data_IF_877015796813
#
_entry.id   IF_877015796813
#
_cell.length_a   1.000
_cell.length_b   1.000
_cell.length_c   1.000
_cell.angle_alpha   90.00
_cell.angle_beta   90.00
_cell.angle_gamma   90.00
#
_symmetry.space_group_name_H-M   'P 1'
#
loop_
_entity.id
_entity.type
_entity.pdbx_description
1 polymer ?
#
# COMPACT_ATOMS: atom_id res chain seq x y z
N UNK A 1 -32.07 0.29 -42.82
CA UNK A 1 -30.91 0.99 -43.78
C UNK A 1 -29.69 -0.50 -43.03
N UNK A 2 -29.27 -0.72 -44.32
CA UNK A 2 -28.23 -0.83 -45.25
C UNK A 2 -26.87 -0.24 -45.32
N UNK A 3 -26.12 -0.53 -45.12
CA UNK A 3 -25.36 -1.72 -46.08
C UNK A 3 -24.14 -2.80 -45.14
N UNK A 4 -23.97 -4.30 -45.37
CA UNK A 4 -24.05 -4.72 -46.53
C UNK A 4 -22.85 -4.32 -47.49
N UNK A 5 -21.72 -4.14 -47.49
CA UNK A 5 -20.48 -5.40 -48.45
C UNK A 5 -19.94 -5.14 -48.01
N UNK A 6 -18.48 -6.29 -47.76
CA UNK A 6 -17.62 -7.15 -48.98
C UNK A 6 -17.21 -7.38 -50.13
N UNK A 7 -16.37 -8.11 -50.49
CA UNK A 7 -14.52 -8.69 -51.16
C UNK A 7 -13.22 -7.99 -50.73
N UNK A 8 -13.09 -9.10 -50.38
CA UNK A 8 -12.32 -10.45 -50.81
C UNK A 8 -11.20 -9.97 -52.03
N UNK A 9 -10.35 -10.99 -52.14
CA UNK A 9 -9.09 -11.52 -52.90
C UNK A 9 -7.77 -10.95 -52.89
N UNK A 10 -6.49 -11.81 -52.22
CA UNK A 10 -6.10 -12.46 -53.13
C UNK A 10 -5.02 -12.53 -53.78
N UNK A 11 -3.64 -12.47 -53.76
CA UNK A 11 -2.28 -12.38 -54.03
C UNK A 11 -1.82 -13.44 -53.72
N UNK A 12 -1.53 -14.20 -54.76
CA UNK A 12 -0.60 -15.53 -54.40
C UNK A 12 -0.59 -16.08 -56.37
N UNK A 13 0.62 -15.69 -56.63
CA UNK A 13 1.07 -16.36 -58.14
C UNK A 13 2.89 -16.60 -58.43
N UNK A 14 2.98 -17.55 -58.06
CA UNK A 14 4.32 -18.51 -59.39
C UNK A 14 5.54 -17.83 -59.47
N UNK A 15 7.12 -18.36 -59.83
CA UNK A 15 7.61 -19.83 -60.16
C UNK A 15 8.94 -19.31 -59.84
N UNK A 16 9.61 -20.58 -59.42
CA UNK A 16 9.72 -21.43 -60.06
C UNK A 16 10.95 -21.74 -60.91
N UNK A 17 11.99 -23.01 -60.47
CA UNK A 17 13.29 -23.39 -61.38
C UNK A 17 13.08 -24.51 -60.90
N UNK A 18 13.18 -25.49 -61.49
CA UNK A 18 14.05 -26.61 -61.20
C UNK A 18 15.57 -26.59 -61.72
N UNK A 19 16.36 -27.18 -60.81
CA UNK A 19 17.50 -27.71 -61.27
C UNK A 19 17.80 -29.24 -60.83
N UNK A 20 19.56 -29.76 -61.81
CA UNK A 20 19.16 -31.08 -61.50
C UNK A 20 20.18 -32.05 -60.30
N UNK A 21 19.88 -32.79 -60.29
CA UNK A 21 20.45 -34.19 -58.89
C UNK A 21 21.58 -34.54 -60.01
N UNK A 22 22.43 -35.11 -59.07
CA UNK A 22 23.64 -35.71 -58.80
C UNK A 22 23.32 -36.57 -57.53
N UNK A 23 23.63 -38.24 -57.89
CA UNK A 23 23.27 -39.02 -57.21
C UNK A 23 24.61 -38.94 -56.53
N UNK A 24 24.34 -39.20 -54.96
CA UNK A 24 25.04 -39.38 -54.13
C UNK A 24 25.01 -40.87 -53.42
N UNK A 25 25.89 -41.47 -53.07
CA UNK A 25 26.64 -42.78 -52.07
C UNK A 25 25.81 -42.84 -50.64
N UNK A 26 25.28 -44.14 -50.42
CA UNK A 26 24.60 -44.50 -49.27
C UNK A 26 25.93 -44.32 -48.44
N UNK A 27 25.35 -43.32 -47.29
CA UNK A 27 24.73 -42.87 -46.45
C UNK A 27 25.05 -43.86 -45.19
N UNK A 28 25.62 -44.20 -44.02
CA UNK A 28 25.65 -45.21 -43.34
C UNK A 28 24.10 -44.22 -42.46
N UNK A 29 23.52 -45.54 -42.25
CA UNK A 29 22.24 -45.15 -41.17
C UNK A 29 22.36 -44.62 -39.93
N UNK A 30 22.46 -43.95 -39.45
CA UNK A 30 21.88 -42.99 -38.33
C UNK A 30 21.65 -43.80 -37.28
N UNK A 31 22.85 -43.95 -36.03
CA UNK A 31 22.62 -44.36 -35.07
C UNK A 31 21.55 -43.46 -34.41
N UNK A 32 20.48 -44.25 -34.01
CA UNK A 32 19.28 -43.08 -33.10
C UNK A 32 20.09 -42.44 -31.80
N UNK A 33 20.44 -41.71 -31.77
CA UNK A 33 20.52 -41.04 -30.66
C UNK A 33 19.75 -40.93 -29.36
N UNK A 34 19.82 -41.44 -28.08
CA UNK A 34 19.07 -41.66 -27.11
C UNK A 34 18.72 -40.18 -26.79
N UNK A 35 16.94 -40.11 -26.73
CA UNK A 35 16.27 -38.89 -26.57
C UNK A 35 16.61 -38.43 -25.20
N UNK A 36 17.37 -37.31 -25.12
CA UNK A 36 17.88 -36.69 -24.10
C UNK A 36 16.38 -36.75 -23.31
N UNK A 37 16.83 -37.45 -21.63
CA UNK A 37 15.63 -37.55 -20.54
C UNK A 37 15.19 -35.53 -20.38
N UNK A 38 14.05 -35.49 -20.20
CA UNK A 38 14.05 -34.28 -19.79
C UNK A 38 14.68 -34.20 -18.57
N UNK A 39 15.21 -33.31 -17.87
CA UNK A 39 16.13 -32.32 -17.27
C UNK A 39 14.68 -32.35 -16.31
N UNK A 40 14.84 -32.86 -15.00
CA UNK A 40 13.75 -32.32 -14.13
C UNK A 40 13.86 -30.81 -14.07
N UNK A 41 12.13 -30.30 -14.60
CA UNK A 41 12.62 -28.50 -14.09
C UNK A 41 12.98 -28.17 -12.69
N UNK A 42 13.58 -27.42 -12.27
CA UNK A 42 13.54 -26.77 -11.20
C UNK A 42 12.50 -26.61 -10.25
N UNK A 43 12.14 -27.36 -9.25
CA UNK A 43 11.10 -27.24 -8.65
C UNK A 43 10.95 -25.89 -7.88
N UNK A 44 10.43 -24.60 -8.19
CA UNK A 44 10.06 -23.53 -7.62
C UNK A 44 10.46 -23.35 -6.49
N UNK A 45 11.41 -22.58 -6.22
CA UNK A 45 12.01 -22.12 -4.49
C UNK A 45 10.88 -21.70 -4.01
N UNK A 46 9.93 -22.14 -3.33
CA UNK A 46 8.73 -21.41 -2.28
C UNK A 46 9.86 -20.50 -1.76
N UNK A 47 9.15 -18.86 -1.78
CA UNK A 47 9.92 -18.13 -1.15
C UNK A 47 9.50 -17.55 -0.01
N UNK A 48 8.13 -18.09 0.34
CA UNK A 48 7.44 -17.86 1.61
C UNK A 48 7.77 -19.03 2.73
N UNK A 49 7.82 -19.15 3.85
CA UNK A 49 6.78 -18.16 4.54
C UNK A 49 8.42 -16.65 4.71
N UNK A 50 7.96 -15.07 4.64
CA UNK A 50 9.32 -14.39 4.90
C UNK A 50 8.44 -13.28 6.14
N UNK A 51 9.51 -13.46 7.04
CA UNK A 51 9.11 -12.48 7.82
C UNK A 51 9.84 -11.21 7.94
N UNK A 52 9.12 -9.69 8.23
CA UNK A 52 10.26 -8.79 8.46
C UNK A 52 9.39 -7.65 9.30
N UNK A 53 10.56 -7.07 10.00
CA UNK A 53 10.22 -6.56 11.86
C UNK A 53 11.00 -5.45 10.91
N UNK A 54 9.87 -4.34 11.71
CA UNK A 54 10.61 -3.04 11.14
C UNK A 54 9.80 -2.55 12.71
N UNK A 55 10.85 -1.15 13.17
CA UNK A 55 10.63 -0.07 13.99
C UNK A 55 10.09 0.70 13.61
N UNK A 56 9.09 1.99 13.66
CA UNK A 56 8.61 2.83 12.79
C UNK A 56 8.42 4.15 14.71
N UNK A 57 8.98 5.07 13.97
CA UNK A 57 9.02 6.36 15.39
C UNK A 57 7.93 7.41 14.43
N UNK A 58 7.34 8.32 15.07
CA UNK A 58 6.59 9.43 14.37
C UNK A 58 5.58 9.66 13.90
N UNK A 59 5.32 7.78 13.43
CA UNK A 59 4.24 7.04 12.59
C UNK A 59 2.67 7.93 13.04
N UNK A 60 2.05 7.66 14.31
CA UNK A 60 0.29 8.01 14.57
C UNK A 60 0.35 8.90 15.67
N UNK A 61 1.66 9.97 15.63
CA UNK A 61 1.74 11.07 16.21
C UNK A 61 2.91 11.64 16.34
N UNK A 62 2.94 12.59 17.51
CA UNK A 62 3.96 13.79 17.14
C UNK A 62 4.88 14.49 18.03
N UNK A 63 5.18 13.06 18.34
CA UNK A 63 6.10 12.59 19.81
C UNK A 63 7.00 11.42 19.70
N UNK A 64 8.73 12.32 19.42
CA UNK A 64 9.55 11.87 19.16
C UNK A 64 10.20 10.33 20.02
N UNK A 65 9.41 10.06 21.25
CA UNK A 65 9.29 9.37 22.13
C UNK A 65 8.34 7.83 21.62
N UNK A 66 6.90 8.17 20.92
CA UNK A 66 6.48 7.10 20.50
C UNK A 66 7.19 6.19 19.24
N UNK A 67 7.40 4.91 19.75
CA UNK A 67 7.52 3.67 18.70
C UNK A 67 6.67 3.15 18.71
N UNK A 68 6.28 2.11 17.09
CA UNK A 68 5.92 1.27 17.07
C UNK A 68 6.51 0.11 16.44
N UNK A 69 6.16 -0.98 16.68
CA UNK A 69 6.90 -2.36 16.05
C UNK A 69 6.02 -2.73 15.17
N UNK A 70 6.30 -2.95 14.05
CA UNK A 70 5.51 -3.29 13.10
C UNK A 70 5.69 -5.07 12.09
N UNK A 71 5.27 -6.02 12.31
CA UNK A 71 6.12 -7.22 11.53
C UNK A 71 4.77 -8.06 10.87
N UNK A 72 5.83 -7.86 9.55
CA UNK A 72 5.11 -8.36 8.57
C UNK A 72 4.98 -10.08 8.11
N UNK A 73 4.17 -10.88 8.12
CA UNK A 73 4.51 -12.27 7.56
C UNK A 73 4.11 -12.60 6.37
N UNK A 74 4.42 -12.75 4.98
CA UNK A 74 4.01 -13.20 3.69
C UNK A 74 4.41 -14.77 4.04
N UNK A 75 2.86 -15.17 3.90
CA UNK A 75 3.39 -17.27 4.18
C UNK A 75 2.56 -17.61 2.62
N UNK A 76 1.86 -16.95 2.11
CA UNK A 76 1.39 -17.77 0.79
C UNK A 76 1.54 -17.44 -0.34
N UNK A 77 1.92 -18.01 -1.19
CA UNK A 77 1.83 -17.56 -2.86
C UNK A 77 0.68 -17.84 -3.39
N UNK A 78 -0.05 -16.65 -3.90
CA UNK A 78 -1.43 -16.52 -4.41
C UNK A 78 -1.32 -16.18 -5.85
N UNK A 79 -2.52 -16.42 -6.76
CA UNK A 79 -3.11 -15.33 -7.92
C UNK A 79 -4.25 -14.82 -7.50
N UNK A 80 -4.02 -13.63 -7.08
CA UNK A 80 -5.17 -12.44 -6.64
C UNK A 80 -5.70 -11.55 -7.99
N UNK A 81 -6.66 -11.85 -8.22
CA UNK A 81 -7.43 -10.71 -9.53
C UNK A 81 -6.19 -11.03 -10.63
N UNK A 82 -5.74 -11.92 -10.76
CA UNK A 82 -5.13 -12.89 -12.26
C UNK A 82 -3.59 -12.01 -11.90
N UNK A 83 -3.24 -11.54 -11.21
CA UNK A 83 -2.06 -11.07 -11.04
C UNK A 83 -1.38 -12.02 -9.83
N UNK A 84 0.46 -12.39 -9.48
CA UNK A 84 0.61 -12.88 -8.52
C UNK A 84 0.44 -12.13 -7.60
N UNK A 85 0.30 -12.74 -6.11
CA UNK A 85 1.07 -12.33 -5.24
C UNK A 85 1.06 -13.05 -3.99
N UNK A 86 1.49 -12.54 -2.76
CA UNK A 86 2.08 -13.04 -1.48
C UNK A 86 0.93 -12.93 -0.23
N UNK A 87 0.06 -13.66 -0.08
CA UNK A 87 -0.90 -13.66 1.16
C UNK A 87 -0.68 -13.68 2.48
N UNK A 88 -0.74 -12.73 3.72
CA UNK A 88 0.09 -12.83 4.64
C UNK A 88 -0.97 -11.82 5.75
N UNK A 89 0.18 -11.95 7.02
CA UNK A 89 -0.84 -10.98 8.22
C UNK A 89 0.47 -9.85 8.33
N UNK A 90 0.30 -9.08 9.06
CA UNK A 90 1.32 -8.02 9.61
C UNK A 90 0.53 -7.53 11.30
N UNK A 91 1.43 -7.28 11.74
CA UNK A 91 1.09 -6.66 13.53
C UNK A 91 1.30 -5.72 13.91
N UNK A 92 0.99 -4.63 14.45
CA UNK A 92 1.16 -3.14 14.77
C UNK A 92 1.23 -3.09 16.79
N UNK A 93 2.35 -3.21 17.52
CA UNK A 93 2.50 -3.18 18.37
C UNK A 93 3.05 -1.70 19.18
N UNK A 94 2.85 -0.98 19.94
CA UNK A 94 3.13 0.20 20.72
C UNK A 94 2.13 0.66 21.23
N UNK A 95 2.55 2.15 22.32
CA UNK A 95 2.35 3.00 23.32
C UNK A 95 0.98 3.28 22.47
N UNK A 96 0.60 3.87 21.23
CA UNK A 96 0.10 4.68 20.23
C UNK A 96 -1.41 3.37 19.78
N UNK A 97 -1.11 2.38 20.31
CA UNK A 97 -1.90 0.92 19.96
C UNK A 97 -2.62 0.44 21.30
N UNK A 98 -2.25 1.34 22.74
CA UNK A 98 -2.93 1.40 23.62
C UNK A 98 -2.54 0.41 24.66
N UNK A 99 -1.66 0.04 24.63
CA UNK A 99 -0.60 -1.11 25.00
C UNK A 99 -0.65 -2.27 24.39
N UNK A 100 -1.61 -2.31 23.25
CA UNK A 100 -2.16 -3.44 22.63
C UNK A 100 -1.10 -3.80 21.24
N UNK A 101 -1.24 -4.94 21.31
CA UNK A 101 -0.85 -5.36 19.33
C UNK A 101 -2.20 -5.89 18.56
N UNK A 102 -2.52 -4.98 17.88
CA UNK A 102 -3.76 -5.15 16.78
C UNK A 102 -3.31 -6.25 15.69
N UNK A 103 -3.85 -6.46 14.79
CA UNK A 103 -3.31 -7.72 13.74
C UNK A 103 -4.24 -7.23 12.33
N UNK A 104 -3.69 -7.34 11.36
CA UNK A 104 -4.56 -7.22 10.04
C UNK A 104 -4.25 -8.33 8.78
N UNK A 105 -4.71 -8.80 8.12
CA UNK A 105 -4.49 -9.52 7.12
C UNK A 105 -3.99 -8.59 5.37
N UNK A 106 -2.79 -8.93 4.70
CA UNK A 106 -2.21 -8.51 4.33
C UNK A 106 -1.76 -9.30 2.49
N UNK A 107 -2.15 -8.39 1.72
CA UNK A 107 -1.91 -9.05 -0.04
C UNK A 107 -1.06 -8.08 -0.50
N UNK A 108 0.05 -8.55 -1.10
CA UNK A 108 1.26 -8.43 -1.66
C UNK A 108 0.98 -8.40 -3.32
N UNK A 109 1.36 -7.27 -4.00
CA UNK A 109 1.32 -7.87 -5.41
C UNK A 109 2.90 -7.44 -6.26
N UNK A 110 3.14 -8.67 -6.52
CA UNK A 110 4.35 -8.54 -7.45
C UNK A 110 4.91 -7.51 -8.24
N UNK A 111 3.71 -7.80 -9.63
CA UNK A 111 4.49 -6.76 -10.83
C UNK A 111 4.46 -5.03 -10.11
N UNK A 112 3.58 -4.43 -9.38
CA UNK A 112 3.56 -3.46 -9.22
C UNK A 112 4.00 -2.98 -7.47
N UNK A 113 4.42 -3.76 -7.01
CA UNK A 113 4.29 -4.30 -4.99
C UNK A 113 3.45 -3.13 -4.96
N UNK A 114 2.02 -3.23 -5.23
CA UNK A 114 0.93 -2.90 -4.22
C UNK A 114 0.66 -3.68 -3.60
N UNK A 115 0.49 -2.99 -1.99
CA UNK A 115 0.51 -3.58 -0.59
C UNK A 115 -1.25 -3.50 -0.20
N UNK A 116 -2.05 -4.55 0.12
CA UNK A 116 -3.62 -4.39 0.47
C UNK A 116 -3.43 -5.21 1.91
N UNK A 117 -4.20 -4.06 2.51
CA UNK A 117 -4.85 -4.98 3.80
C UNK A 117 -5.78 -4.71 4.70
N UNK A 118 -6.37 -5.50 5.52
CA UNK A 118 -7.66 -5.54 6.43
C UNK A 118 -7.35 -4.35 6.91
N UNK A 119 -8.70 -3.88 7.81
CA UNK A 119 -8.64 -3.04 8.99
C UNK A 119 -8.11 -3.60 9.95
N UNK A 120 -7.64 -3.25 11.23
CA UNK A 120 -6.85 -3.54 12.29
C UNK A 120 -7.93 -4.50 13.37
N UNK A 121 -7.80 -5.56 13.64
CA UNK A 121 -8.61 -6.28 14.40
C UNK A 121 -7.75 -7.13 15.81
N UNK A 122 -8.46 -7.20 16.55
CA UNK A 122 -7.98 -8.01 17.59
C UNK A 122 -7.09 -9.34 17.19
N UNK A 123 -6.38 -10.03 17.60
CA UNK A 123 -5.60 -11.24 17.15
C UNK A 123 -6.86 -12.34 17.08
N UNK A 124 -7.74 -12.76 18.15
CA UNK A 124 -8.61 -13.42 18.03
C UNK A 124 -9.24 -13.34 16.58
N UNK A 125 -9.58 -12.22 15.87
CA UNK A 125 -10.78 -12.13 15.06
C UNK A 125 -10.18 -12.83 13.34
N UNK A 126 -8.64 -12.56 13.02
CA UNK A 126 -8.18 -12.61 12.06
C UNK A 126 -8.14 -13.96 11.55
N UNK A 127 -8.90 -14.80 12.21
CA UNK A 127 -9.33 -16.06 11.53
C UNK A 127 -10.37 -15.71 10.79
N UNK A 128 -11.58 -14.50 11.01
CA UNK A 128 -12.48 -14.66 10.00
C UNK A 128 -12.26 -13.77 9.05
N UNK A 129 -13.24 -13.70 8.24
CA UNK A 129 -13.16 -13.03 6.68
C UNK A 129 -13.65 -11.93 7.11
N UNK A 130 -12.61 -10.85 6.26
CA UNK A 130 -12.86 -9.02 6.81
C UNK A 130 -13.80 -8.37 5.92
N UNK A 131 -14.54 -7.52 6.63
CA UNK A 131 -15.60 -6.99 6.16
C UNK A 131 -15.13 -5.60 5.63
N UNK A 132 -13.64 -4.91 5.89
CA UNK A 132 -13.15 -3.81 5.26
C UNK A 132 -12.26 -3.85 4.83
N UNK A 133 -11.40 -3.42 3.52
CA UNK A 133 -10.63 -3.29 2.66
C UNK A 133 -10.26 -1.77 3.41
N UNK A 134 -8.80 -1.51 3.09
CA UNK A 134 -7.69 -0.31 3.77
C UNK A 134 -6.41 -0.36 2.82
N UNK A 135 -6.02 0.66 2.35
CA UNK A 135 -4.13 0.66 2.06
C UNK A 135 -3.64 0.76 3.17
N UNK A 136 -2.54 -0.25 3.19
CA UNK A 136 -1.49 -0.94 4.06
C UNK A 136 -0.88 0.43 4.64
N UNK A 137 -0.02 0.52 5.70
CA UNK A 137 1.18 1.36 5.67
C UNK A 137 2.00 1.15 4.98
N UNK A 138 2.63 1.78 3.64
CA UNK A 138 3.32 1.81 2.46
C UNK A 138 4.36 1.68 3.40
N UNK A 139 5.03 0.71 4.44
CA UNK A 139 6.44 0.78 4.55
C UNK A 139 7.19 -0.31 3.91
N UNK A 140 6.77 -1.40 4.09
CA UNK A 140 7.75 -2.46 3.15
C UNK A 140 7.92 -2.13 1.66
N UNK A 141 6.86 -1.44 0.98
CA UNK A 141 6.96 -0.92 -0.53
C UNK A 141 6.75 0.16 -0.86
N UNK A 142 7.13 1.28 -0.11
CA UNK A 142 7.33 2.69 -0.40
C UNK A 142 7.87 2.93 -1.52
N UNK A 143 9.09 2.77 -1.91
CA UNK A 143 9.75 3.01 -2.71
C UNK A 143 8.90 2.53 -4.39
N UNK A 144 8.41 1.37 -4.33
CA UNK A 144 7.73 0.73 -5.36
C UNK A 144 6.36 1.71 -5.70
N UNK A 145 5.48 2.15 -4.75
CA UNK A 145 4.34 2.77 -5.10
C UNK A 145 4.72 4.07 -5.01
N UNK A 146 5.59 4.50 -4.68
CA UNK A 146 6.22 6.20 -5.63
C UNK A 146 6.24 5.79 -7.41
N UNK A 147 6.81 5.28 -7.08
CA UNK A 147 6.83 4.63 -8.81
C UNK A 147 5.44 4.41 -10.07
N UNK A 148 5.00 3.53 -8.82
CA UNK A 148 3.66 2.88 -9.39
C UNK A 148 2.56 3.83 -9.39
N UNK A 149 2.74 5.09 -8.65
CA UNK A 149 1.80 6.23 -8.26
C UNK A 149 1.93 6.85 -10.22
N UNK A 150 3.15 6.80 -10.35
CA UNK A 150 3.49 7.70 -11.86
C UNK A 150 3.55 6.57 -12.64
N UNK A 151 2.73 5.79 -12.89
CA UNK A 151 3.39 4.89 -14.25
C UNK A 151 4.62 4.55 -14.73
N UNK A 152 5.39 4.21 -13.37
CA UNK A 152 7.13 3.87 -13.81
C UNK A 152 7.27 2.44 -13.07
N UNK A 153 8.37 1.80 -13.70
CA UNK A 153 8.39 0.57 -13.29
C UNK A 153 10.00 0.76 -12.51
N UNK A 154 9.82 0.54 -11.11
CA UNK A 154 11.65 0.38 -10.63
C UNK A 154 12.12 -0.18 -10.29
N UNK A 155 11.38 -1.45 -11.64
CA UNK A 155 12.47 -3.19 -11.70
C UNK A 155 13.89 -2.26 -12.56
N UNK A 156 13.34 -1.20 -13.79
CA UNK A 156 13.81 -0.82 -14.71
C UNK A 156 15.49 -0.78 -14.33
N UNK A 157 16.79 -0.34 -14.91
CA UNK A 157 18.00 -0.15 -14.29
C UNK A 157 18.39 1.30 -14.36
N UNK A 158 17.21 2.07 -15.33
CA UNK A 158 17.29 3.28 -14.68
C UNK A 158 17.50 4.51 -13.50
N UNK A 159 17.35 3.71 -12.59
CA UNK A 159 16.81 4.28 -11.14
C UNK A 159 18.07 4.03 -10.37
N UNK A 160 18.31 2.60 -10.71
CA UNK A 160 19.43 1.85 -9.83
C UNK A 160 20.71 2.04 -10.31
N UNK A 161 21.11 2.61 -11.66
CA UNK A 161 22.27 3.01 -12.18
C UNK A 161 21.82 4.86 -12.22
N UNK A 162 21.20 5.81 -12.73
CA UNK A 162 21.33 6.82 -13.27
C UNK A 162 22.36 7.69 -11.92
N UNK A 163 22.80 8.58 -12.55
CA UNK A 163 23.79 9.41 -12.08
C UNK A 163 22.95 11.11 -12.14
N UNK A 164 22.13 11.17 -12.36
CA UNK A 164 20.87 12.16 -12.56
C UNK A 164 19.89 12.18 -12.11
N UNK A 165 19.32 13.49 -11.26
CA UNK A 165 18.12 12.91 -10.67
C UNK A 165 16.94 13.45 -11.51
N UNK A 166 16.14 11.73 -11.70
CA UNK A 166 14.91 11.68 -11.89
C UNK A 166 13.27 12.03 -11.64
N UNK A 167 13.05 13.10 -12.00
CA UNK A 167 11.88 14.08 -12.27
C UNK A 167 10.76 12.27 -12.21
N UNK A 168 9.80 12.76 -10.91
CA UNK A 168 8.31 11.92 -10.72
C UNK A 168 7.44 12.88 -10.82
N UNK A 169 6.33 12.50 -11.35
CA UNK A 169 5.49 13.99 -11.76
C UNK A 169 3.85 13.34 -10.60
N UNK A 170 3.06 14.34 -10.47
CA UNK A 170 2.13 13.92 -10.00
C UNK A 170 1.86 12.75 -9.06
N UNK A 171 2.86 12.58 -8.12
CA UNK A 171 3.28 11.76 -7.30
C UNK A 171 2.30 12.40 -5.94
N UNK A 172 1.48 10.64 -5.26
CA UNK A 172 0.38 11.25 -4.28
C UNK A 172 0.97 10.59 -2.78
N UNK A 173 1.19 11.10 -1.89
CA UNK A 173 2.52 10.75 -0.97
C UNK A 173 1.80 11.56 0.43
N UNK A 174 1.28 10.83 1.68
CA UNK A 174 0.75 11.69 2.76
C UNK A 174 -0.36 12.45 2.36
N UNK A 175 -1.13 12.38 2.11
CA UNK A 175 -2.55 13.02 1.41
C UNK A 175 -2.21 13.98 0.56
N UNK A 176 -0.94 14.48 0.06
CA UNK A 176 -0.54 15.69 -0.58
C UNK A 176 -0.37 14.86 -1.90
N UNK A 177 -0.12 15.64 -3.52
CA UNK A 177 0.08 15.76 -4.58
C UNK A 177 1.22 16.60 -4.91
N UNK A 178 2.26 15.90 -5.48
CA UNK A 178 3.52 16.21 -5.33
C UNK A 178 4.23 16.14 -6.65
N UNK A 179 5.44 16.63 -6.78
CA UNK A 179 6.27 16.13 -8.02
C UNK A 179 8.00 15.93 -7.16
N UNK A 180 8.17 14.68 -7.15
CA UNK A 180 9.14 14.50 -6.44
C UNK A 180 10.48 14.28 -7.47
N UNK A 181 11.34 14.71 -7.12
CA UNK A 181 12.98 14.38 -7.81
C UNK A 181 13.65 13.36 -7.12
N UNK A 182 13.89 12.16 -7.98
CA UNK A 182 14.60 10.88 -7.14
C UNK A 182 15.94 11.10 -7.11
N UNK A 183 16.95 10.83 -6.87
CA UNK A 183 18.45 11.13 -6.65
C UNK A 183 18.97 9.27 -6.07
N UNK A 184 19.92 8.73 -6.80
CA UNK A 184 20.61 7.78 -6.23
C UNK A 184 22.05 8.29 -5.84
N UNK A 185 22.11 8.07 -4.64
CA UNK A 185 23.21 7.94 -3.47
C UNK A 185 24.15 6.61 -3.42
N UNK A 186 24.00 6.01 -3.97
CA UNK A 186 24.73 4.87 -3.54
C UNK A 186 24.32 3.68 -2.88
N UNK A 187 25.19 2.82 -2.10
CA UNK A 187 25.02 2.27 -1.68
C UNK A 187 24.37 2.52 0.10
N UNK A 188 23.30 2.16 0.22
CA UNK A 188 22.84 2.66 1.64
C UNK A 188 23.33 1.72 3.10
N UNK A 189 22.85 2.00 4.01
CA UNK A 189 23.70 1.96 5.45
C UNK A 189 22.66 0.93 6.38
N UNK A 190 21.87 0.03 5.52
CA UNK A 190 20.62 -0.91 6.37
C UNK A 190 21.05 -2.11 6.69
N UNK A 191 20.51 -2.75 7.40
CA UNK A 191 20.69 -4.05 7.84
C UNK A 191 20.89 -5.41 6.87
N UNK A 192 20.33 -5.17 5.58
CA UNK A 192 20.87 -5.74 4.07
C UNK A 192 21.28 -4.87 2.95
N UNK A 193 21.69 -5.05 2.35
CA UNK A 193 22.68 -4.22 0.91
C UNK A 193 21.09 -3.78 0.64
N UNK A 194 20.97 -2.59 0.10
CA UNK A 194 20.05 -1.79 -0.44
C UNK A 194 20.98 -0.48 -0.79
N UNK A 195 20.28 -0.17 -2.28
CA UNK A 195 20.67 1.15 -2.87
C UNK A 195 20.17 2.81 -2.00
N UNK A 196 20.67 3.35 -1.52
CA UNK A 196 20.02 4.79 -0.91
C UNK A 196 19.67 5.86 -2.03
N UNK A 197 18.68 6.28 -1.76
CA UNK A 197 17.80 7.79 -2.30
C UNK A 197 17.41 8.86 -2.08
N UNK A 198 17.70 9.62 -2.43
CA UNK A 198 17.45 11.13 -1.92
C UNK A 198 16.07 11.76 -2.53
N UNK A 199 15.04 11.84 -2.29
CA UNK A 199 13.75 12.23 -2.78
C UNK A 199 13.44 13.49 -2.26
N UNK A 200 13.91 14.55 -3.22
CA UNK A 200 13.67 15.77 -3.23
C UNK A 200 11.71 16.34 -3.96
N UNK A 201 11.25 16.90 -2.51
CA UNK A 201 9.79 17.67 -3.69
C UNK A 201 9.78 18.82 -2.76
N UNK A 202 8.95 19.75 -3.91
CA UNK A 202 9.07 21.50 -3.72
C UNK A 202 7.80 21.26 -2.35
N UNK A 203 7.08 20.46 -2.00
CA UNK A 203 6.83 20.87 -0.57
C UNK A 203 7.49 20.26 0.74
N UNK A 204 8.45 19.95 0.60
CA UNK A 204 9.36 19.42 1.51
C UNK A 204 10.67 20.32 1.79
N UNK A 205 10.25 20.17 3.53
CA UNK A 205 11.58 21.14 4.46
C UNK A 205 12.75 21.00 3.63
N UNK A 206 13.27 19.63 3.43
CA UNK A 206 14.48 18.79 2.94
C UNK A 206 14.70 17.34 2.34
N UNK A 207 15.41 16.93 1.96
CA UNK A 207 15.17 15.31 1.30
C UNK A 207 14.81 14.61 2.40
N UNK A 208 13.94 13.59 1.70
CA UNK A 208 13.53 12.34 2.63
C UNK A 208 14.83 11.29 2.16
N UNK A 209 15.04 10.52 2.72
CA UNK A 209 15.98 9.55 2.68
C UNK A 209 15.96 8.26 2.31
N UNK A 210 15.28 7.01 1.79
CA UNK A 210 14.86 6.11 1.57
C UNK A 210 15.62 4.58 1.07
N UNK A 211 16.11 3.94 1.66
CA UNK A 211 16.82 2.89 0.86
C UNK A 211 15.94 1.81 0.86
N UNK A 212 16.54 1.55 -0.72
CA UNK A 212 15.45 0.00 -1.01
C UNK A 212 16.35 -1.29 -1.51
N UNK A 213 16.02 -2.47 -1.44
CA UNK A 213 16.73 -3.54 -2.10
C UNK A 213 16.37 -3.41 -3.82
N UNK A 214 17.27 -3.62 -4.67
CA UNK A 214 16.92 -4.08 -6.08
C UNK A 214 16.34 -5.43 -6.08
N UNK A 215 15.41 -5.40 -6.72
CA UNK A 215 14.76 -6.42 -7.19
C UNK A 215 15.47 -7.44 -8.13
N UNK A 216 15.30 -8.88 -7.61
CA UNK A 216 16.20 -9.97 -7.98
C UNK A 216 15.16 -11.33 -8.68
N UNK A 217 15.98 -12.03 -9.80
CA UNK A 217 15.00 -13.11 -9.78
C UNK A 217 14.61 -14.32 -8.41
N UNK A 218 15.23 -13.82 -7.48
CA UNK A 218 14.78 -14.44 -5.77
C UNK A 218 14.02 -13.48 -5.04
N UNK A 219 13.78 -12.78 -5.54
CA UNK A 219 13.29 -11.86 -5.00
C UNK A 219 12.61 -10.74 -5.76
N UNK A 220 11.55 -10.90 -7.07
CA UNK A 220 11.12 -9.67 -7.71
C UNK A 220 10.35 -8.53 -7.04
N UNK A 221 10.84 -8.04 -6.21
CA UNK A 221 10.16 -7.14 -5.89
C UNK A 221 11.26 -6.06 -4.87
N UNK A 222 11.13 -4.71 -4.32
CA UNK A 222 11.74 -4.26 -3.81
C UNK A 222 11.17 -4.34 -2.22
N UNK A 223 12.31 -3.73 -1.44
CA UNK A 223 12.13 -4.37 -0.15
C UNK A 223 12.63 -2.71 0.43
N UNK A 224 11.72 -1.90 1.18
CA UNK A 224 12.32 -0.84 1.64
C UNK A 224 12.76 -0.98 3.14
N UNK A 225 14.23 -0.59 3.23
CA UNK A 225 15.11 -0.90 4.62
C UNK A 225 14.93 0.20 5.42
N UNK A 226 15.09 1.18 5.23
CA UNK A 226 14.80 2.36 6.01
C UNK A 226 14.48 3.81 5.29
N UNK A 227 13.16 4.71 5.54
CA UNK A 227 13.36 6.00 5.49
C UNK A 227 13.26 6.90 6.68
N UNK A 228 14.45 8.26 6.23
CA UNK A 228 14.20 8.84 7.68
C UNK A 228 14.80 10.38 6.71
N UNK A 229 14.66 11.35 7.67
CA UNK A 229 14.98 13.02 7.09
C UNK A 229 16.50 12.74 6.53
N UNK A 230 17.11 13.55 5.31
CA UNK A 230 18.36 13.82 5.18
C UNK A 230 19.25 14.75 5.82
N UNK A 231 20.35 15.41 5.10
CA UNK A 231 21.17 16.15 6.56
C UNK A 231 20.41 17.04 6.07
N UNK A 232 20.09 17.90 5.12
CA UNK A 232 19.18 19.28 4.68
C UNK A 232 17.92 19.31 5.54
N UNK A 233 17.56 18.34 6.16
CA UNK A 233 16.18 18.64 7.22
C UNK A 233 16.24 19.38 7.79
N UNK A 234 15.46 20.85 7.71
CA UNK A 234 15.87 21.74 9.10
C UNK A 234 15.10 21.36 10.71
N UNK A 235 16.57 21.64 11.39
CA UNK A 235 15.75 21.64 12.83
C UNK A 235 14.19 21.81 13.52
N UNK A 236 13.95 23.02 12.54
CA UNK A 236 12.27 23.18 13.04
C UNK A 236 11.35 23.02 12.10
N UNK A 237 11.77 21.89 11.18
CA UNK A 237 10.67 21.52 9.96
C UNK A 237 9.64 20.94 11.12
N UNK A 238 9.89 20.01 12.44
CA UNK A 238 8.91 19.21 12.86
C UNK A 238 9.40 17.27 12.92
N UNK A 239 8.64 16.67 13.26
CA UNK A 239 8.66 15.02 13.14
C UNK A 239 8.56 14.65 11.96
N UNK A 240 9.40 14.31 11.77
CA UNK A 240 9.09 13.13 10.50
C UNK A 240 9.10 11.95 10.52
N UNK A 241 8.11 11.35 10.11
CA UNK A 241 7.68 9.46 10.41
C UNK A 241 8.86 8.75 9.80
N UNK A 242 9.95 8.03 10.64
CA UNK A 242 10.98 7.37 9.64
C UNK A 242 10.46 5.97 10.49
N UNK A 243 11.05 5.25 9.54
CA UNK A 243 10.74 3.64 9.96
C UNK A 243 12.49 2.98 9.26
N UNK A 244 12.63 1.78 9.63
CA UNK A 244 13.68 1.21 9.38
C UNK A 244 13.53 -0.29 9.99
N UNK A 245 14.05 -1.38 9.00
CA UNK A 245 14.37 -3.17 8.89
C UNK A 245 15.08 -3.34 10.14
N UNK A 246 14.28 -4.05 11.12
CA UNK A 246 15.68 -4.25 12.34
C UNK A 246 16.58 -5.27 12.31
N UNK A 247 16.12 -5.88 11.31
CA UNK A 247 16.86 -7.65 10.98
C UNK A 247 16.25 -8.08 9.39
N UNK A 248 17.38 -8.85 9.18
CA UNK A 248 17.13 -9.34 7.73
C UNK A 248 16.27 -9.88 8.01
N UNK A 249 15.13 -10.19 6.44
CA UNK A 249 14.05 -10.87 6.33
C UNK A 249 14.65 -12.26 6.66
N UNK A 250 13.35 -13.19 7.49
CA UNK A 250 13.71 -14.62 7.96
C UNK A 250 12.78 -15.34 7.15
N UNK A 251 12.76 -16.67 7.10
CA UNK A 251 12.05 -17.74 6.18
C UNK A 251 11.37 -18.30 7.69
N UNK A 252 10.01 -17.53 8.11
CA UNK A 252 9.63 -17.61 9.57
C UNK A 252 8.28 -17.54 9.27
N UNK A 253 7.33 -18.21 9.53
CA UNK A 253 5.97 -18.04 9.45
C UNK A 253 5.65 -17.54 10.46
N UNK A 254 4.23 -16.42 10.78
CA UNK A 254 3.50 -16.20 12.48
C UNK A 254 3.34 -17.13 13.04
N UNK A 255 3.36 -18.39 12.97
CA UNK A 255 2.64 -19.55 13.56
C UNK A 255 0.76 -19.00 13.91
N UNK A 256 0.68 -18.25 13.80
CA UNK A 256 -0.94 -17.70 13.91
C UNK A 256 -1.76 -18.73 13.29
N UNK A 257 -3.13 -18.94 13.14
CA UNK A 257 -4.35 -19.20 12.50
C UNK A 257 -4.87 -18.08 12.06
N UNK A 258 -4.65 -17.89 10.43
CA UNK A 258 -5.60 -16.78 9.91
C UNK A 258 -6.06 -17.95 8.63
N UNK A 259 -6.96 -16.94 7.80
CA UNK A 259 -8.01 -16.98 6.67
C UNK A 259 -7.07 -16.09 6.16
N UNK A 260 -6.49 -16.67 4.87
CA UNK A 260 -5.45 -15.67 3.95
C UNK A 260 -5.95 -15.58 2.60
N UNK A 261 -6.80 -14.81 2.89
CA UNK A 261 -7.34 -14.72 1.14
C UNK A 261 -6.84 -13.11 0.47
N UNK A 262 -7.39 -13.39 -0.54
CA UNK A 262 -6.51 -12.59 -1.33
C UNK A 262 -7.62 -11.07 -1.60
N UNK A 263 -7.09 -9.61 -1.00
CA UNK A 263 -7.08 -8.59 -0.83
C UNK A 263 -7.11 -7.54 -1.94
N UNK A 264 -8.03 -7.39 -2.63
CA UNK A 264 -8.03 -6.19 -3.60
C UNK A 264 -7.35 -4.98 -3.50
N UNK A 265 -6.42 -4.60 -4.16
CA UNK A 265 -5.92 -3.00 -3.60
C UNK A 265 -6.81 -2.12 -4.00
N UNK A 266 -7.22 -1.28 -3.50
CA UNK A 266 -7.90 -0.29 -3.23
C UNK A 266 -7.07 1.59 -3.55
N UNK A 267 -6.71 1.70 -4.66
CA UNK A 267 -6.51 2.71 -5.45
C UNK A 267 -7.24 3.82 -5.03
N UNK A 268 -7.46 4.62 -4.33
CA UNK A 268 -8.00 5.79 -3.79
C UNK A 268 -7.43 7.07 -5.03
N UNK A 269 -8.21 7.96 -5.87
CA UNK A 269 -7.93 8.87 -6.41
C UNK A 269 -7.31 10.14 -5.68
N UNK A 270 -6.84 11.07 -5.57
CA UNK A 270 -6.04 12.10 -4.94
C UNK A 270 -7.53 13.23 -5.15
N UNK A 271 -7.63 13.56 -4.54
CA UNK A 271 -8.93 14.57 -4.02
C UNK A 271 -7.94 15.90 -3.58
N UNK A 272 -8.46 16.99 -3.91
CA UNK A 272 -7.52 18.28 -2.81
C UNK A 272 -7.99 18.38 -1.87
N UNK A 273 -7.24 18.72 -0.87
CA UNK A 273 -7.81 19.21 -0.07
C UNK A 273 -8.25 20.83 0.29
N UNK A 274 -8.99 21.23 0.70
CA UNK A 274 -9.44 22.56 0.69
C UNK A 274 -8.28 23.84 1.16
N UNK A 275 -8.12 25.07 0.81
CA UNK A 275 -7.34 25.68 1.28
C UNK A 275 -7.65 26.07 2.76
N UNK A 276 -7.03 26.80 3.55
CA UNK A 276 -7.08 27.97 4.55
C UNK A 276 -8.90 28.14 4.72
N UNK A 277 -8.71 29.35 3.52
CA UNK A 277 -9.69 30.57 3.49
C UNK A 277 -10.93 29.48 2.96
N UNK A 278 -11.16 28.01 2.52
CA UNK A 278 -11.90 27.33 2.31
C UNK A 278 -12.64 26.43 3.36
N UNK A 279 -11.88 26.17 4.38
CA UNK A 279 -11.41 25.68 5.63
C UNK A 279 -12.24 26.93 6.74
N UNK A 280 -11.70 28.08 6.93
CA UNK A 280 -12.37 29.22 7.42
C UNK A 280 -13.64 29.76 7.12
N UNK A 281 -14.26 29.73 5.94
CA UNK A 281 -15.54 29.76 5.50
C UNK A 281 -16.21 28.55 6.17
N UNK A 282 -15.94 27.52 5.83
CA UNK A 282 -16.83 26.58 6.68
C UNK A 282 -17.22 26.46 7.85
N UNK A 283 -15.95 26.81 8.54
CA UNK A 283 -16.18 26.57 10.56
C UNK A 283 -16.70 27.95 10.97
N UNK A 284 -16.92 29.21 10.25
CA UNK A 284 -17.36 30.39 10.54
C UNK A 284 -18.86 29.87 10.88
N UNK A 285 -19.83 28.75 10.29
CA UNK A 285 -21.11 28.91 10.55
C UNK A 285 -21.44 27.53 11.37
N UNK A 286 -20.81 27.43 12.39
CA UNK A 286 -21.03 26.01 13.14
C UNK A 286 -21.19 24.98 12.04
N UNK A 287 -19.85 24.55 11.45
CA UNK A 287 -19.77 23.64 10.62
C UNK A 287 -18.48 22.84 10.73
N UNK A 288 -18.18 21.92 10.35
CA UNK A 288 -16.81 21.64 10.38
C UNK A 288 -16.81 20.64 8.74
N UNK A 289 -15.49 21.34 8.69
CA UNK A 289 -15.09 20.57 7.28
C UNK A 289 -14.83 19.01 7.29
N UNK A 290 -15.52 18.13 6.55
CA UNK A 290 -15.45 16.62 6.87
C UNK A 290 -14.87 16.10 5.27
N UNK A 291 -14.89 15.16 5.23
CA UNK A 291 -14.17 14.20 4.78
C UNK A 291 -15.69 13.09 4.02
N UNK A 292 -15.86 13.14 2.39
CA UNK A 292 -16.92 11.97 1.96
C UNK A 292 -16.30 11.13 1.69
N UNK A 293 -16.57 9.90 2.06
CA UNK A 293 -15.66 9.01 1.63
C UNK A 293 -16.56 7.81 0.63
N UNK A 294 -16.20 6.98 -0.25
CA UNK A 294 -16.90 6.14 -1.15
C UNK A 294 -17.20 4.65 -0.39
N UNK A 295 -17.59 3.49 -1.23
CA UNK A 295 -18.02 2.16 -0.86
C UNK A 295 -16.82 1.84 -0.02
N UNK A 296 -16.00 1.95 -0.43
CA UNK A 296 -13.98 1.28 -0.37
C UNK A 296 -13.50 2.35 0.38
N UNK A 297 -14.08 3.52 1.33
CA UNK A 297 -13.49 4.16 2.29
C UNK A 297 -12.77 5.35 1.42
N UNK A 298 -12.51 5.54 -0.01
CA UNK A 298 -11.87 6.25 -0.69
C UNK A 298 -12.18 7.91 -0.32
N UNK A 299 -11.82 8.57 -0.13
CA UNK A 299 -12.13 10.24 -0.28
C UNK A 299 -12.29 10.47 -1.87
N UNK A 300 -13.80 10.91 -1.48
CA UNK A 300 -14.50 11.65 -3.58
C UNK A 300 -14.02 13.07 -2.58
N UNK A 301 -14.20 13.55 -2.11
CA UNK A 301 -14.69 14.91 -1.52
C UNK A 301 -14.64 15.48 -0.44
N UNK A 302 -14.78 16.87 -0.26
CA UNK A 302 -14.96 18.18 1.40
C UNK A 302 -16.31 18.04 0.96
N UNK A 303 -16.83 18.09 2.35
CA UNK A 303 -18.00 18.90 2.40
C UNK A 303 -18.10 19.50 4.17
N UNK A 304 -18.84 20.84 4.06
CA UNK A 304 -19.14 21.40 5.28
C UNK A 304 -20.65 20.99 5.61
N UNK A 305 -20.35 20.51 6.78
CA UNK A 305 -21.37 19.59 7.67
C UNK A 305 -21.71 20.39 8.83
N UNK A 306 -23.20 20.45 9.15
CA UNK A 306 -23.26 21.45 10.57
C UNK A 306 -22.52 20.22 11.48
N UNK A 307 -22.47 20.82 13.14
CA UNK A 307 -21.83 20.53 14.13
C UNK A 307 -22.90 19.63 14.61
N UNK A 308 -24.32 19.68 14.64
CA UNK A 308 -25.01 18.64 14.51
C UNK A 308 -25.55 17.64 13.58
N UNK A 309 -25.12 17.89 12.77
CA UNK A 309 -25.14 16.79 11.36
C UNK A 309 -24.42 16.05 12.06
N UNK A 310 -23.12 16.14 11.83
CA UNK A 310 -22.23 15.27 12.19
C UNK A 310 -22.03 14.42 13.64
N UNK A 311 -22.79 15.04 14.76
CA UNK A 311 -23.13 14.58 16.17
C UNK A 311 -23.91 13.53 16.19
N UNK A 312 -24.81 13.39 15.01
CA UNK A 312 -26.07 12.78 14.80
C UNK A 312 -25.40 11.54 14.24
N UNK A 313 -24.61 11.46 12.76
CA UNK A 313 -23.29 10.58 12.32
C UNK A 313 -22.81 9.98 13.36
N UNK A 314 -21.95 10.87 14.13
CA UNK A 314 -21.24 9.77 14.65
C UNK A 314 -21.48 9.04 16.09
N UNK A 315 -22.76 9.57 16.58
CA UNK A 315 -23.94 8.54 17.81
C UNK A 315 -24.13 7.67 16.93
N UNK A 316 -24.66 7.55 16.02
CA UNK A 316 -25.32 6.40 15.07
C UNK A 316 -24.47 5.36 14.75
N UNK A 317 -23.53 5.84 13.96
CA UNK A 317 -22.30 4.82 14.49
C UNK A 317 -21.54 4.25 15.51
N UNK A 318 -21.41 4.92 16.71
CA UNK A 318 -21.15 4.51 18.15
C UNK A 318 -22.35 3.59 18.25
N UNK A 319 -23.48 3.65 17.46
CA UNK A 319 -24.94 2.78 18.86
C UNK A 319 -25.34 1.73 18.03
N UNK A 320 -25.54 0.47 18.33
CA UNK A 320 -26.72 -0.85 17.42
C UNK A 320 -27.67 0.06 16.73
N UNK A 321 -27.82 -0.37 15.20
CA UNK A 321 -28.78 0.08 14.32
C UNK A 321 -29.96 0.35 14.76
N UNK A 322 -30.57 -0.84 15.40
CA UNK A 322 -32.00 -0.96 16.01
C UNK A 322 -32.30 0.30 17.67
N UNK A 323 -30.87 1.25 17.91
CA UNK A 323 -31.56 2.32 18.95
C UNK A 323 -32.14 3.16 17.71
N UNK A 324 -32.83 3.97 18.83
CA UNK A 324 -33.24 4.96 18.33
C UNK A 324 -32.62 6.29 18.09
N UNK A 325 -33.52 6.92 18.27
CA UNK A 325 -32.57 8.45 18.56
C UNK A 325 -32.07 8.92 19.58
N UNK A 326 -30.75 9.50 20.03
CA UNK A 326 -30.14 9.59 21.90
C UNK A 326 -30.80 10.63 21.73
N UNK A 327 -31.12 10.87 23.47
CA UNK A 327 -31.25 12.46 24.24
C UNK A 327 -30.90 13.37 23.77
N UNK A 328 -30.94 14.73 23.75
CA UNK A 328 -30.95 16.05 23.25
C UNK A 328 -29.21 16.11 24.38
N UNK A 329 -29.36 15.85 25.47
CA UNK A 329 -27.92 16.03 26.19
C UNK A 329 -26.67 14.99 25.81
N UNK A 330 -26.90 14.01 25.40
CA UNK A 330 -26.23 13.14 24.48
C UNK A 330 -25.32 14.00 23.21
N UNK A 331 -26.30 14.85 22.36
CA UNK A 331 -26.25 15.37 21.07
C UNK A 331 -24.98 16.44 21.04
N UNK A 332 -25.46 17.16 22.43
CA UNK A 332 -25.25 18.19 22.90
C UNK A 332 -23.46 18.43 23.45
N UNK A 333 -23.80 17.34 23.89
CA UNK A 333 -22.28 16.93 24.20
C UNK A 333 -21.20 16.31 23.18
N UNK A 334 -21.74 15.49 22.04
CA UNK A 334 -21.11 15.27 21.11
C UNK A 334 -20.67 16.06 20.43
N UNK A 335 -21.74 17.29 20.45
CA UNK A 335 -21.40 18.71 19.63
C UNK A 335 -20.54 19.44 20.04
N UNK A 336 -20.11 19.49 21.62
CA UNK A 336 -19.21 20.49 22.55
C UNK A 336 -18.16 19.67 22.00
N UNK A 337 -17.97 18.17 21.79
CA UNK A 337 -16.14 17.73 21.98
C UNK A 337 -16.02 18.13 20.24
N UNK A 338 -17.07 17.93 19.48
CA UNK A 338 -16.87 18.23 17.84
C UNK A 338 -16.38 20.00 17.83
N UNK A 339 -16.76 20.87 18.45
CA UNK A 339 -16.60 22.25 18.28
C UNK A 339 -15.44 22.60 18.58
N UNK A 340 -15.19 21.60 20.09
CA UNK A 340 -13.34 21.76 21.00
C UNK A 340 -11.92 21.14 19.92
N UNK A 341 -12.95 20.13 19.35
CA UNK A 341 -11.68 19.33 18.31
C UNK A 341 -11.09 18.32 19.41
N UNK A 342 -11.93 17.75 20.10
CA UNK A 342 -11.22 17.19 21.76
C UNK A 342 -10.64 15.72 21.39
N UNK A 343 -9.90 15.82 20.85
CA UNK A 343 -9.03 14.41 20.32
C UNK A 343 -10.12 12.77 20.04
N UNK A 344 -11.38 12.99 20.64
CA UNK A 344 -11.91 11.59 20.93
C UNK A 344 -13.60 11.79 21.47
N UNK A 345 -14.31 10.76 21.72
CA UNK A 345 -15.54 10.95 22.82
C UNK A 345 -15.13 9.75 23.43
N UNK A 346 -15.51 9.57 24.54
CA UNK A 346 -15.93 8.36 25.40
C UNK A 346 -17.34 8.25 25.37
N UNK A 347 -17.57 7.08 25.12
CA UNK A 347 -18.99 6.52 24.65
C UNK A 347 -19.63 6.27 26.03
N UNK A 348 -20.55 6.39 26.65
CA UNK A 348 -21.23 5.23 27.58
C UNK A 348 -22.26 4.41 26.83
N UNK A 349 -22.19 3.12 26.62
CA UNK A 349 -23.23 2.19 26.11
C UNK A 349 -24.18 1.11 26.92
N UNK A 350 -25.52 1.14 26.88
CA UNK A 350 -26.24 -0.06 27.96
C UNK A 350 -26.11 -1.25 27.12
N UNK A 351 -26.90 -1.93 27.82
CA UNK A 351 -26.62 -3.35 27.83
C UNK A 351 -27.22 -3.68 26.21
N UNK A 352 -28.23 -2.81 25.57
CA UNK A 352 -28.64 -3.22 24.34
C UNK A 352 -27.55 -2.86 23.01
N UNK A 353 -26.63 -1.89 23.85
CA UNK A 353 -25.21 -0.99 22.32
C UNK A 353 -25.81 0.47 22.15
N UNK A 354 -26.92 0.90 23.10
CA UNK A 354 -27.52 2.70 22.79
C UNK A 354 -26.67 3.47 23.60
N UNK A 355 -26.01 4.63 22.92
CA UNK A 355 -25.31 5.33 23.66
C UNK A 355 -26.23 6.12 24.74
N UNK A 356 -26.00 6.45 25.90
CA UNK A 356 -26.51 6.59 27.25
C UNK A 356 -26.15 8.11 27.56
N UNK A 357 -24.46 8.43 27.38
CA UNK A 357 -24.21 9.26 27.83
C UNK A 357 -22.62 9.45 26.86
N UNK A 358 -22.29 10.45 26.54
CA UNK A 358 -21.01 10.83 25.45
C UNK A 358 -20.37 12.10 26.23
N UNK A 359 -18.90 12.19 26.51
CA UNK A 359 -18.11 13.19 26.91
C UNK A 359 -16.70 13.21 26.12
N UNK A 360 -16.19 14.67 26.01
CA UNK A 360 -14.81 14.48 25.70
C UNK A 360 -13.67 13.96 26.93
#
# INVERSE_FOLDING_TARGET
>A
MKYLAVFIVFGLILAGCMETEPATTPSPSPIASPSPTPLPSPSPVALTPLEFEYEVSNFFGSNDQDKAGITYWLEEEAACSGKKAFNGIYSVTGSQMGDGTVWAKTTYYYEDGELASTDFTQKSQIVFEADDVIQAPIILNFFQELFAAAGKDLTTSEIWESTKPLPIKDVVFFNNKANVSVVNEGNGHGVIPCTEFALYSQDSPGAVIACATQPTEEAPYSITVYIEPGDDWPENAGTFPTWKLVAAPTRKASGESALLECIDFVRCGYVKQPSGDEREQCEAKDSKLREDYDKNSCVTGYKCKKVADIAEEQIRSAQNPACGLPSQDVIDAVEECIRNDSGGINWSNNQNGCVESASC
#
